data_IF_008271082626
#
_entry.id   IF_008271082626
#
_cell.length_a   1.000
_cell.length_b   1.000
_cell.length_c   1.000
_cell.angle_alpha   90.00
_cell.angle_beta   90.00
_cell.angle_gamma   90.00
#
_symmetry.space_group_name_H-M   'P 1'
#
loop_
_entity.id
_entity.type
_entity.pdbx_description
1 polymer ?
#
# COMPACT_ATOMS: atom_id res chain seq x y z
N UNK A 1 2.07 -4.61 -24.98
CA UNK A 1 1.38 -3.47 -24.57
C UNK A 1 1.95 -2.25 -23.89
N UNK A 2 2.27 -0.88 -24.95
CA UNK A 2 2.34 -0.15 -24.55
C UNK A 2 2.37 0.20 -23.47
N UNK A 3 3.85 0.76 -22.28
CA UNK A 3 3.75 1.34 -21.14
C UNK A 3 2.80 2.98 -20.92
N UNK A 4 1.89 2.78 -20.36
CA UNK A 4 1.29 4.08 -20.30
C UNK A 4 2.60 5.43 -19.51
N UNK A 5 3.17 5.74 -20.46
CA UNK A 5 4.15 6.46 -20.04
C UNK A 5 4.34 7.47 -18.61
N UNK A 6 4.51 7.50 -17.56
CA UNK A 6 5.00 7.82 -16.16
C UNK A 6 5.36 9.01 -16.18
N UNK A 7 4.50 9.95 -15.56
CA UNK A 7 4.94 11.43 -15.42
C UNK A 7 5.92 11.58 -14.45
N UNK A 8 7.26 12.03 -14.53
CA UNK A 8 8.59 12.45 -13.74
C UNK A 8 8.50 13.93 -12.97
N UNK A 9 8.65 14.14 -11.62
CA UNK A 9 8.89 15.08 -11.24
C UNK A 9 10.51 15.29 -10.83
N UNK A 10 10.90 16.68 -11.46
CA UNK A 10 12.26 17.01 -11.31
C UNK A 10 12.48 17.70 -9.94
N UNK A 11 13.01 16.17 -9.07
CA UNK A 11 13.69 16.20 -7.63
C UNK A 11 14.95 16.81 -6.99
N UNK A 12 15.96 16.19 -8.04
CA UNK A 12 17.21 16.50 -7.73
C UNK A 12 17.74 17.78 -8.28
N UNK A 13 18.35 19.19 -7.95
CA UNK A 13 19.09 19.98 -8.92
C UNK A 13 20.84 20.44 -8.23
N UNK A 14 21.24 21.15 -9.33
CA UNK A 14 22.44 21.30 -9.54
C UNK A 14 22.91 22.58 -10.11
N UNK A 15 23.04 23.48 -9.86
CA UNK A 15 23.60 25.09 -10.62
C UNK A 15 22.45 26.02 -11.07
N UNK A 16 21.46 25.33 -10.50
CA UNK A 16 19.76 26.07 -10.77
C UNK A 16 20.60 27.42 -10.29
N UNK A 17 19.86 29.19 -10.35
CA UNK A 17 20.05 30.09 -10.43
C UNK A 17 18.68 30.40 -9.75
N UNK A 18 17.32 29.72 -9.81
CA UNK A 18 16.11 29.98 -9.60
C UNK A 18 15.51 28.53 -8.82
N UNK A 19 14.66 29.35 -8.71
CA UNK A 19 13.22 27.73 -8.43
C UNK A 19 12.62 27.38 -9.33
N UNK A 20 12.22 28.13 -10.48
CA UNK A 20 11.14 27.91 -11.55
C UNK A 20 11.16 26.34 -12.03
N UNK A 21 12.46 25.62 -11.71
CA UNK A 21 12.20 24.09 -11.92
C UNK A 21 12.10 23.26 -11.09
N UNK A 22 11.68 23.66 -9.37
CA UNK A 22 11.37 22.83 -8.61
C UNK A 22 10.09 22.05 -8.80
N UNK A 23 10.07 21.34 -8.58
CA UNK A 23 8.83 20.37 -8.47
C UNK A 23 8.34 20.35 -9.34
N UNK A 24 8.53 20.54 -11.03
CA UNK A 24 8.12 21.00 -12.29
C UNK A 24 7.97 19.46 -12.64
N UNK A 25 6.35 19.20 -13.48
CA UNK A 25 6.17 17.90 -13.57
C UNK A 25 6.17 17.40 -14.90
N UNK A 26 6.93 16.81 -15.68
CA UNK A 26 7.54 16.42 -17.05
C UNK A 26 6.68 15.15 -17.56
N UNK A 27 5.75 15.98 -18.64
CA UNK A 27 4.63 14.13 -18.50
C UNK A 27 5.49 14.30 -20.23
N UNK A 28 4.94 12.71 -19.93
CA UNK A 28 5.36 11.61 -21.33
C UNK A 28 5.05 12.48 -22.57
N UNK A 29 6.47 12.55 -23.49
CA UNK A 29 6.02 12.81 -24.87
C UNK A 29 6.26 14.86 -25.05
N UNK A 30 6.19 15.39 -23.78
CA UNK A 30 6.18 16.70 -23.83
C UNK A 30 7.36 17.21 -23.65
N UNK A 31 8.05 18.36 -24.30
CA UNK A 31 9.62 18.58 -24.46
C UNK A 31 10.35 17.68 -24.71
N UNK A 32 11.58 17.85 -24.54
CA UNK A 32 13.07 17.27 -24.51
C UNK A 32 12.57 15.78 -23.66
N UNK A 33 12.78 16.18 -22.06
CA UNK A 33 11.63 15.61 -21.34
C UNK A 33 11.53 13.91 -20.88
N UNK A 34 10.28 15.21 -21.78
CA UNK A 34 9.15 13.85 -21.84
C UNK A 34 9.39 12.65 -22.93
N UNK A 35 9.66 13.03 -24.03
CA UNK A 35 10.42 12.32 -25.21
C UNK A 35 11.49 11.32 -24.93
N UNK A 36 12.39 11.64 -24.11
CA UNK A 36 13.47 10.89 -23.62
C UNK A 36 12.14 9.83 -22.84
N UNK A 37 11.61 10.24 -21.51
CA UNK A 37 10.95 9.09 -20.97
C UNK A 37 10.06 8.31 -21.71
N UNK A 38 9.71 8.87 -23.32
CA UNK A 38 8.79 7.52 -23.86
C UNK A 38 9.68 7.02 -24.92
N UNK A 39 10.74 7.63 -25.16
CA UNK A 39 11.83 6.89 -26.07
C UNK A 39 12.61 5.68 -25.38
N UNK A 40 13.06 6.24 -24.28
CA UNK A 40 14.11 5.67 -23.48
C UNK A 40 15.64 5.99 -24.22
N UNK A 41 15.96 6.85 -25.10
CA UNK A 41 16.75 7.06 -25.76
C UNK A 41 17.25 8.64 -25.56
N UNK A 42 18.35 8.63 -25.06
CA UNK A 42 19.35 10.43 -25.08
C UNK A 42 19.15 11.30 -25.79
N UNK A 43 18.65 12.36 -26.06
CA UNK A 43 18.75 13.67 -26.58
C UNK A 43 19.26 14.69 -26.30
N UNK A 44 19.41 15.81 -27.20
CA UNK A 44 19.80 17.20 -26.67
C UNK A 44 19.17 18.18 -27.75
N UNK A 45 18.94 19.17 -27.22
CA UNK A 45 18.45 20.67 -27.98
C UNK A 45 19.61 21.75 -27.65
N UNK A 46 20.19 22.59 -28.83
CA UNK A 46 21.51 23.57 -29.07
C UNK A 46 21.08 24.36 -28.49
N UNK A 47 19.62 25.13 -29.06
CA UNK A 47 19.26 26.36 -28.43
C UNK A 47 17.77 25.95 -27.73
N UNK A 48 17.28 25.50 -27.10
CA UNK A 48 15.50 25.38 -26.37
C UNK A 48 14.53 26.24 -27.02
N UNK A 49 15.08 27.54 -26.54
CA UNK A 49 13.91 28.57 -27.11
C UNK A 49 13.79 28.73 -28.93
N UNK A 50 14.94 27.97 -29.53
CA UNK A 50 14.40 28.17 -31.08
C UNK A 50 14.20 26.57 -31.69
N UNK A 51 14.58 25.44 -31.05
CA UNK A 51 14.47 24.12 -31.25
C UNK A 51 13.03 23.51 -31.18
N UNK A 52 12.40 23.26 -32.87
CA UNK A 52 11.11 23.08 -33.20
C UNK A 52 10.89 21.53 -33.13
N UNK A 53 11.77 20.73 -32.40
CA UNK A 53 12.07 19.36 -32.52
C UNK A 53 11.52 19.33 -30.80
N UNK A 54 10.47 20.05 -29.56
CA UNK A 54 10.59 19.75 -28.69
C UNK A 54 9.30 20.47 -28.86
N UNK A 55 8.15 20.45 -27.86
CA UNK A 55 7.35 21.17 -27.18
C UNK A 55 7.74 22.12 -26.17
N UNK A 56 6.97 23.02 -26.67
CA UNK A 56 7.49 24.21 -25.36
C UNK A 56 6.64 24.51 -24.47
N UNK A 57 6.22 23.70 -24.10
CA UNK A 57 5.22 23.79 -22.38
C UNK A 57 6.06 23.87 -21.54
N UNK A 58 7.14 24.12 -21.13
CA UNK A 58 8.35 23.92 -20.22
C UNK A 58 8.51 25.24 -20.35
N UNK A 59 8.64 26.34 -21.10
CA UNK A 59 9.23 27.23 -22.05
C UNK A 59 9.57 28.48 -20.59
N UNK A 60 8.58 28.32 -19.73
CA UNK A 60 8.28 29.68 -18.83
C UNK A 60 9.51 29.43 -17.59
N UNK A 61 9.41 27.95 -16.87
CA UNK A 61 10.81 27.67 -16.41
C UNK A 61 11.88 27.86 -16.43
N UNK A 62 12.19 26.84 -17.87
CA UNK A 62 13.39 27.12 -18.55
C UNK A 62 13.81 27.94 -18.99
N UNK A 63 12.95 29.36 -19.58
CA UNK A 63 13.85 30.61 -20.00
C UNK A 63 14.21 31.27 -18.57
N UNK A 64 13.09 31.20 -17.38
CA UNK A 64 13.60 31.72 -16.12
C UNK A 64 14.52 31.12 -15.48
N UNK A 65 15.20 30.14 -16.10
CA UNK A 65 16.57 29.67 -15.79
C UNK A 65 17.55 30.12 -16.33
N UNK A 66 17.26 30.42 -16.97
CA UNK A 66 18.28 30.77 -18.64
C UNK A 66 18.72 30.04 -19.31
N UNK A 67 18.77 28.64 -19.46
CA UNK A 67 18.87 27.53 -19.84
C UNK A 67 18.83 27.61 -21.71
N UNK A 68 19.68 27.31 -22.17
CA UNK A 68 19.76 27.54 -23.46
C UNK A 68 19.57 26.25 -24.52
N UNK A 69 21.07 25.58 -24.37
CA UNK A 69 21.29 24.29 -24.43
C UNK A 69 21.14 23.40 -23.33
N UNK A 70 20.35 22.24 -23.85
CA UNK A 70 19.62 20.98 -22.68
C UNK A 70 20.09 19.48 -23.38
N UNK A 71 20.66 19.09 -22.46
CA UNK A 71 20.35 17.32 -23.00
C UNK A 71 20.10 16.42 -21.60
N UNK A 72 19.11 15.56 -22.14
CA UNK A 72 18.56 14.94 -21.44
C UNK A 72 18.88 13.16 -21.97
N UNK A 73 18.96 12.41 -20.67
CA UNK A 73 19.58 11.24 -20.69
C UNK A 73 18.66 9.85 -20.23
N UNK A 74 17.90 8.67 -20.04
CA UNK A 74 17.07 8.06 -19.57
C UNK A 74 17.91 7.29 -18.15
N UNK A 75 17.12 7.52 -17.09
CA UNK A 75 17.53 6.66 -15.81
C UNK A 75 16.18 5.45 -16.25
N UNK A 76 17.34 4.11 -16.19
CA UNK A 76 16.95 3.10 -16.67
C UNK A 76 16.66 1.81 -15.47
N UNK A 77 15.65 1.72 -14.77
CA UNK A 77 15.61 0.10 -14.03
C UNK A 77 15.11 -0.81 -14.66
N UNK A 78 14.92 -1.94 -14.78
CA UNK A 78 14.73 -3.07 -15.21
C UNK A 78 14.68 -2.79 -16.67
N UNK A 79 13.04 -3.19 -17.02
CA UNK A 79 12.65 -2.71 -18.00
C UNK A 79 11.87 -1.18 -18.56
N UNK A 80 11.75 -0.27 -17.76
CA UNK A 80 10.95 0.68 -17.06
C UNK A 80 12.17 2.03 -16.84
N UNK A 81 11.92 3.26 -18.02
CA UNK A 81 12.07 4.68 -17.36
C UNK A 81 12.03 4.73 -15.99
N UNK A 82 12.96 4.88 -15.37
CA UNK A 82 12.40 5.47 -13.71
C UNK A 82 12.48 7.09 -13.37
N UNK A 83 13.05 7.92 -14.59
CA UNK A 83 13.53 8.84 -14.51
C UNK A 83 14.26 9.84 -15.62
N UNK A 84 14.83 10.57 -15.62
CA UNK A 84 15.48 11.40 -16.51
C UNK A 84 16.79 12.40 -15.66
N UNK A 85 17.90 11.92 -16.55
CA UNK A 85 18.71 13.13 -16.20
C UNK A 85 19.23 14.31 -17.16
N UNK A 86 19.05 15.68 -16.65
CA UNK A 86 19.13 16.41 -17.17
C UNK A 86 20.79 17.31 -17.26
N UNK A 87 21.27 17.97 -17.92
CA UNK A 87 22.28 18.81 -18.32
C UNK A 87 21.94 20.04 -18.62
N UNK A 88 21.84 21.25 -18.50
CA UNK A 88 21.85 22.24 -19.32
C UNK A 88 22.96 23.40 -18.98
N UNK A 89 23.06 24.18 -20.07
CA UNK A 89 24.04 25.63 -20.51
C UNK A 89 23.25 26.90 -20.73
N UNK A 90 23.85 27.92 -20.44
CA UNK A 90 22.93 28.93 -20.69
C UNK A 90 23.49 29.59 -21.98
N UNK A 91 23.69 29.41 -22.99
CA UNK A 91 24.97 29.54 -24.04
C UNK A 91 24.40 28.56 -25.27
N UNK A 92 23.62 29.18 -26.15
CA UNK A 92 23.30 28.22 -27.09
C UNK A 92 24.69 27.66 -28.05
N UNK A 93 24.76 25.98 -27.65
CA UNK A 93 25.72 25.45 -28.55
C UNK A 93 25.25 23.65 -28.63
N UNK A 94 25.81 23.45 -29.29
CA UNK A 94 25.73 21.61 -29.32
C UNK A 94 26.63 20.92 -28.30
N UNK A 95 25.76 19.84 -27.78
CA UNK A 95 25.86 19.45 -26.48
C UNK A 95 26.02 17.91 -27.36
N UNK A 96 27.51 17.93 -28.12
CA UNK A 96 27.68 16.61 -28.63
C UNK A 96 27.51 15.36 -28.18
N UNK A 97 27.88 14.17 -29.16
CA UNK A 97 27.82 12.71 -28.37
C UNK A 97 28.55 12.36 -27.04
N UNK A 98 29.52 12.99 -26.95
CA UNK A 98 30.24 13.24 -26.09
C UNK A 98 30.09 13.08 -24.61
N UNK A 99 29.40 14.35 -24.52
CA UNK A 99 27.85 14.89 -23.55
C UNK A 99 27.46 13.87 -23.36
N UNK A 100 26.78 13.49 -24.00
CA UNK A 100 25.58 12.31 -23.98
C UNK A 100 25.88 10.96 -23.54
N UNK A 101 27.01 10.54 -24.00
CA UNK A 101 27.91 9.56 -23.64
C UNK A 101 28.35 9.71 -21.86
N UNK A 102 28.99 10.64 -21.95
CA UNK A 102 29.31 10.77 -20.14
C UNK A 102 27.85 11.17 -19.20
N UNK A 103 26.76 11.71 -19.49
CA UNK A 103 25.55 11.34 -18.87
C UNK A 103 24.76 10.02 -18.49
N UNK A 104 24.67 9.82 -20.24
CA UNK A 104 24.57 7.90 -20.12
C UNK A 104 25.05 6.98 -18.81
N UNK A 105 26.58 7.49 -18.64
CA UNK A 105 27.54 6.40 -17.85
C UNK A 105 27.11 7.18 -16.53
N UNK A 106 26.86 8.27 -16.01
CA UNK A 106 26.17 8.80 -15.22
C UNK A 106 24.82 8.12 -14.53
N UNK A 107 24.03 7.97 -15.31
CA UNK A 107 22.71 8.04 -15.40
C UNK A 107 22.65 6.36 -15.15
N UNK A 108 23.45 5.22 -15.68
CA UNK A 108 24.02 3.79 -15.65
C UNK A 108 24.11 3.90 -14.34
N UNK A 109 24.70 4.34 -13.31
CA UNK A 109 26.05 4.48 -11.76
C UNK A 109 24.37 4.97 -11.12
N UNK A 110 23.64 5.26 -11.39
CA UNK A 110 22.22 6.33 -10.86
C UNK A 110 21.32 4.77 -10.66
N UNK A 111 21.14 4.67 -12.06
CA UNK A 111 20.24 2.94 -12.21
C UNK A 111 20.71 1.98 -11.37
N UNK A 112 21.90 1.61 -11.37
CA UNK A 112 22.58 0.65 -10.61
C UNK A 112 22.15 0.90 -8.71
N UNK A 113 22.30 2.10 -8.38
CA UNK A 113 21.69 2.55 -7.33
C UNK A 113 20.31 2.28 -6.59
N UNK A 114 19.61 2.51 -7.36
CA UNK A 114 18.35 2.62 -7.23
C UNK A 114 17.85 1.37 -7.35
N UNK A 115 18.50 0.34 -8.11
CA UNK A 115 18.29 -0.60 -8.29
C UNK A 115 18.73 -1.68 -6.90
N UNK A 116 19.58 -1.79 -6.18
CA UNK A 116 19.81 -1.92 -5.22
C UNK A 116 19.23 -1.54 -3.70
N UNK A 117 18.96 -0.27 -3.56
CA UNK A 117 17.84 0.18 -2.56
C UNK A 117 16.52 -0.01 -3.20
N UNK A 118 16.11 -0.13 -4.50
CA UNK A 118 14.85 -0.90 -4.36
C UNK A 118 14.45 -2.68 -3.83
N UNK A 119 15.53 -3.36 -4.10
CA UNK A 119 16.27 -4.72 -4.09
C UNK A 119 15.70 -4.71 -1.95
N UNK A 120 16.80 -3.81 -1.56
CA UNK A 120 16.67 -3.31 -0.05
C UNK A 120 15.37 -3.52 0.73
N UNK A 121 14.68 -2.67 0.15
CA UNK A 121 13.25 -2.22 0.43
C UNK A 121 12.23 -3.24 0.54
N UNK A 122 12.68 -4.33 -1.01
CA UNK A 122 11.76 -4.96 -1.16
C UNK A 122 11.73 -6.04 0.27
N UNK A 123 13.38 -6.55 0.61
CA UNK A 123 13.10 -7.68 1.37
C UNK A 123 13.08 -7.25 2.84
N UNK A 124 13.15 -6.21 2.84
CA UNK A 124 12.84 -5.22 4.86
C UNK A 124 11.36 -5.69 4.65
N UNK A 125 10.59 -4.90 3.81
CA UNK A 125 8.86 -5.52 3.24
C UNK A 125 8.53 -6.81 3.75
N UNK A 126 9.13 -8.26 3.14
CA UNK A 126 8.91 -9.38 2.68
C UNK A 126 9.50 -9.71 4.56
N UNK A 127 10.29 -9.60 5.47
CA UNK A 127 10.81 -9.47 6.58
C UNK A 127 9.78 -8.45 7.15
N UNK A 128 9.17 -7.46 7.31
CA UNK A 128 8.34 -7.12 8.20
C UNK A 128 6.86 -7.70 7.74
N UNK A 129 6.50 -8.52 6.73
CA UNK A 129 5.29 -9.35 6.59
C UNK A 129 5.50 -10.42 7.42
N UNK A 130 6.89 -11.29 7.02
CA UNK A 130 7.16 -12.41 8.19
C UNK A 130 6.76 -12.51 9.41
N UNK A 131 7.65 -10.88 9.93
CA UNK A 131 7.42 -10.97 11.28
C UNK A 131 6.25 -10.08 11.83
N UNK A 132 5.01 -10.09 11.17
CA UNK A 132 3.78 -10.10 11.39
C UNK A 132 2.61 -10.98 11.50
N UNK A 133 3.39 -12.04 10.37
CA UNK A 133 2.74 -13.22 10.53
C UNK A 133 3.19 -14.31 11.01
N UNK A 134 4.57 -14.41 11.58
CA UNK A 134 4.94 -14.53 13.04
C UNK A 134 4.51 -14.39 14.12
N UNK A 135 4.03 -13.24 14.14
CA UNK A 135 3.51 -12.16 15.45
C UNK A 135 1.73 -12.86 16.06
N UNK A 136 1.68 -12.85 14.46
CA UNK A 136 0.53 -13.12 14.59
C UNK A 136 0.06 -14.78 14.31
N UNK A 137 0.71 -15.65 14.36
CA UNK A 137 0.84 -16.55 14.92
C UNK A 137 0.87 -17.39 16.18
N UNK A 138 2.43 -16.42 16.55
CA UNK A 138 3.00 -16.49 18.29
C UNK A 138 1.36 -15.63 19.16
N UNK A 139 0.81 -14.66 18.71
CA UNK A 139 -0.84 -14.18 19.53
C UNK A 139 -1.40 -15.35 20.19
N UNK A 140 -1.61 -15.55 21.37
CA UNK A 140 -2.39 -16.15 22.02
C UNK A 140 -3.89 -16.53 21.04
N UNK A 141 -3.52 -17.78 20.31
CA UNK A 141 -4.85 -18.41 19.61
C UNK A 141 -6.17 -18.38 21.07
N UNK A 142 -7.03 -18.09 20.10
CA UNK A 142 -8.46 -18.35 21.15
C UNK A 142 -8.73 -19.21 21.81
N UNK A 143 -7.73 -20.31 22.15
CA UNK A 143 -7.66 -21.14 23.37
C UNK A 143 -7.75 -20.26 24.69
N UNK A 144 -6.76 -19.63 24.54
CA UNK A 144 -6.46 -19.21 25.98
C UNK A 144 -7.35 -17.92 26.30
N UNK A 145 -7.64 -17.01 25.24
CA UNK A 145 -8.76 -16.25 25.50
C UNK A 145 -10.30 -16.47 25.79
N UNK A 146 -10.09 -17.97 25.48
CA UNK A 146 -11.41 -18.39 25.71
C UNK A 146 -11.50 -18.74 27.29
N UNK A 147 -10.45 -19.54 27.58
CA UNK A 147 -10.02 -19.81 28.89
C UNK A 147 -10.39 -19.02 29.88
N UNK A 148 -9.58 -17.26 29.26
CA UNK A 148 -10.09 -16.20 30.27
C UNK A 148 -11.19 -15.74 30.37
N UNK A 149 -12.31 -15.98 29.93
CA UNK A 149 -13.24 -15.52 28.91
C UNK A 149 -14.35 -16.73 30.39
N UNK A 150 -13.87 -17.44 30.27
CA UNK A 150 -14.37 -18.89 31.06
C UNK A 150 -14.32 -18.65 32.41
N UNK A 151 -13.43 -18.82 32.77
CA UNK A 151 -12.85 -17.81 34.36
C UNK A 151 -13.35 -16.25 34.92
N UNK A 152 -13.42 -15.85 33.84
CA UNK A 152 -14.51 -14.80 34.12
C UNK A 152 -15.68 -15.16 34.23
N UNK A 153 -16.64 -15.51 33.71
CA UNK A 153 -17.88 -15.82 33.65
C UNK A 153 -18.40 -16.54 34.88
N UNK A 154 -16.93 -17.82 35.43
CA UNK A 154 -17.17 -18.54 36.41
C UNK A 154 -17.33 -17.17 37.81
N UNK A 155 -16.35 -16.47 37.86
CA UNK A 155 -15.62 -15.70 38.55
C UNK A 155 -17.22 -14.51 39.34
N UNK A 156 -18.24 -14.22 38.08
CA UNK A 156 -18.93 -13.64 38.08
C UNK A 156 -20.33 -14.05 38.59
N UNK A 157 -20.44 -15.23 38.10
CA UNK A 157 -21.20 -16.45 38.70
C UNK A 157 -21.16 -16.37 40.41
N UNK A 158 -20.22 -16.81 41.00
CA UNK A 158 -19.44 -16.90 42.28
C UNK A 158 -20.01 -15.36 43.03
N UNK A 159 -19.44 -14.27 42.60
CA UNK A 159 -19.67 -12.93 42.70
C UNK A 159 -21.29 -12.91 43.15
N UNK A 160 -22.32 -13.07 42.42
CA UNK A 160 -23.67 -13.02 42.24
C UNK A 160 -24.49 -14.01 44.06
N UNK A 161 -23.46 -15.55 44.30
CA UNK A 161 -23.96 -16.26 45.55
C UNK A 161 -23.58 -15.54 46.46
N UNK A 162 -22.47 -14.56 46.68
CA UNK A 162 -21.91 -14.59 47.72
C UNK A 162 -22.82 -13.21 48.63
N UNK A 163 -23.03 -13.57 49.51
CA UNK A 163 -23.98 -12.88 50.27
C UNK A 163 -23.69 -11.51 51.04
N UNK A 164 -22.50 -11.70 51.33
CA UNK A 164 -21.64 -10.12 51.47
C UNK A 164 -21.29 -9.32 50.56
N UNK A 165 -22.03 -7.93 50.84
CA UNK A 165 -21.92 -6.71 49.88
C UNK A 165 -20.82 -6.19 49.84
N UNK A 166 -19.96 -6.16 50.71
CA UNK A 166 -18.53 -6.21 50.57
C UNK A 166 -17.25 -6.54 49.92
N UNK A 167 -17.68 -7.80 50.11
CA UNK A 167 -16.96 -8.93 49.09
C UNK A 167 -17.45 -8.82 47.59
N UNK A 168 -18.83 -9.24 47.40
CA UNK A 168 -19.25 -8.83 46.14
C UNK A 168 -18.76 -7.73 45.24
N UNK A 169 -18.82 -6.56 45.70
CA UNK A 169 -18.19 -5.65 44.94
C UNK A 169 -16.79 -5.22 44.76
N UNK A 170 -15.79 -6.24 45.90
CA UNK A 170 -14.34 -6.19 45.51
C UNK A 170 -14.47 -7.13 44.41
N UNK A 171 -15.19 -8.26 44.45
CA UNK A 171 -15.03 -9.15 43.09
C UNK A 171 -15.09 -8.70 41.79
N UNK A 172 -16.26 -7.84 41.83
CA UNK A 172 -16.76 -6.93 40.47
C UNK A 172 -16.19 -6.21 39.66
N UNK A 173 -14.91 -5.63 40.84
CA UNK A 173 -14.36 -4.85 40.44
C UNK A 173 -12.83 -5.39 40.05
N UNK A 174 -12.67 -6.59 40.34
CA UNK A 174 -11.63 -7.24 39.97
C UNK A 174 -11.86 -8.15 38.21
N UNK A 175 -13.31 -8.62 38.47
CA UNK A 175 -13.67 -8.59 37.03
C UNK A 175 -13.75 -8.05 35.89
N UNK A 176 -13.70 -6.35 36.49
CA UNK A 176 -13.71 -4.92 35.25
C UNK A 176 -12.53 -5.12 34.67
N UNK A 177 -11.73 -4.72 36.11
CA UNK A 177 -10.19 -4.75 35.01
C UNK A 177 -9.60 -5.75 34.24
N UNK A 178 -10.13 -7.04 34.18
CA UNK A 178 -9.94 -7.99 33.17
C UNK A 178 -10.43 -7.84 31.93
N UNK A 179 -11.28 -7.13 32.03
CA UNK A 179 -11.83 -7.05 30.59
C UNK A 179 -11.40 -5.98 30.03
N UNK A 180 -10.33 -4.75 30.98
CA UNK A 180 -10.12 -3.09 30.62
C UNK A 180 -8.54 -4.01 29.40
N UNK A 181 -7.91 -4.93 29.82
CA UNK A 181 -6.54 -5.48 29.72
C UNK A 181 -6.96 -6.30 28.07
N UNK A 182 -7.62 -6.13 27.30
CA UNK A 182 -8.06 -6.72 26.38
C UNK A 182 -8.26 -5.83 25.03
N UNK A 183 -8.32 -4.33 25.43
CA UNK A 183 -8.84 -3.43 24.62
C UNK A 183 -8.35 -2.68 23.75
N UNK A 184 -7.75 -3.16 22.49
CA UNK A 184 -6.99 -2.48 21.51
C UNK A 184 -8.27 -2.53 20.90
N UNK A 185 -8.51 -1.04 19.57
CA UNK A 185 -9.44 -0.86 19.22
C UNK A 185 -9.79 -1.42 17.78
N UNK A 186 -9.91 -2.83 17.79
CA UNK A 186 -10.59 -3.52 16.65
C UNK A 186 -11.14 -2.98 16.05
N UNK A 187 -11.62 -2.22 15.25
CA UNK A 187 -12.85 -2.34 14.32
C UNK A 187 -14.08 -2.74 14.34
N UNK A 188 -14.63 -2.48 15.41
CA UNK A 188 -15.99 -2.93 15.95
C UNK A 188 -16.75 -4.46 14.81
N UNK A 189 -16.57 -5.26 15.24
CA UNK A 189 -16.18 -6.55 13.71
C UNK A 189 -18.37 -6.32 13.77
N UNK A 190 -18.51 -6.09 12.72
CA UNK A 190 -20.54 -5.58 12.76
C UNK A 190 -21.05 -7.12 12.63
N UNK A 191 -20.06 -8.02 12.56
CA UNK A 191 -20.72 -10.09 12.44
C UNK A 191 -20.56 -10.66 13.39
N UNK A 192 -22.49 -11.27 14.38
CA UNK A 192 -22.12 -11.86 15.33
C UNK A 192 -20.48 -13.11 15.04
N UNK A 193 -20.51 -13.52 16.37
CA UNK A 193 -19.68 -15.07 16.25
C UNK A 193 -20.28 -15.95 15.21
N UNK A 194 -21.64 -16.47 15.41
CA UNK A 194 -22.33 -17.39 14.33
C UNK A 194 -21.98 -16.96 13.31
N UNK A 195 -22.12 -15.69 12.76
CA UNK A 195 -21.90 -15.29 11.17
C UNK A 195 -20.75 -16.00 10.60
N UNK A 196 -19.60 -15.61 11.45
CA UNK A 196 -18.67 -15.43 11.22
C UNK A 196 -18.30 -17.02 10.85
N UNK A 197 -18.80 -17.89 11.91
CA UNK A 197 -18.42 -19.62 12.04
C UNK A 197 -19.21 -20.00 10.80
N UNK A 198 -20.55 -19.57 10.48
CA UNK A 198 -20.85 -19.74 8.94
C UNK A 198 -20.23 -19.51 7.66
N UNK A 199 -19.83 -18.13 7.44
CA UNK A 199 -19.00 -17.56 6.38
C UNK A 199 -17.64 -18.25 6.52
N UNK A 200 -17.17 -18.64 7.42
CA UNK A 200 -15.54 -19.35 7.40
C UNK A 200 -15.51 -20.57 6.66
N UNK A 201 -16.65 -21.18 7.17
CA UNK A 201 -16.82 -22.68 6.15
C UNK A 201 -17.25 -22.14 5.03
N UNK A 202 -18.28 -21.47 5.01
CA UNK A 202 -18.66 -20.70 3.02
C UNK A 202 -17.20 -20.43 2.52
N UNK A 203 -16.23 -20.03 3.31
CA UNK A 203 -15.22 -19.61 2.44
C UNK A 203 -13.84 -20.74 1.95
N UNK A 204 -14.07 -21.95 2.82
CA UNK A 204 -13.44 -22.95 2.23
C UNK A 204 -14.63 -24.14 1.26
N UNK A 205 -15.50 -23.44 0.81
CA UNK A 205 -16.43 -24.03 -0.18
C UNK A 205 -16.95 -24.83 0.15
N UNK A 206 -17.23 -24.93 1.75
CA UNK A 206 -18.23 -25.56 2.08
C UNK A 206 -19.98 -25.26 1.76
N UNK A 207 -21.22 -26.64 0.85
CA UNK A 207 -22.04 -25.78 0.82
C UNK A 207 -23.07 -25.85 2.40
N UNK A 208 -24.18 -25.18 2.08
CA UNK A 208 -24.79 -25.12 3.59
C UNK A 208 -25.41 -26.05 4.51
N UNK A 209 -26.05 -27.71 3.48
CA UNK A 209 -25.80 -28.30 4.39
C UNK A 209 -24.84 -28.56 5.34
N UNK A 210 -24.02 -29.09 4.90
CA UNK A 210 -22.38 -29.43 5.29
C UNK A 210 -21.97 -28.49 6.43
N UNK A 211 -22.06 -27.10 6.47
CA UNK A 211 -22.00 -25.63 7.16
C UNK A 211 -23.08 -26.38 8.41
N UNK A 212 -24.10 -26.75 7.99
CA UNK A 212 -25.30 -27.04 8.94
C UNK A 212 -24.63 -28.53 10.11
N UNK A 213 -24.74 -29.03 9.33
CA UNK A 213 -23.80 -30.49 9.82
C UNK A 213 -22.89 -30.09 11.30
N UNK A 214 -21.91 -29.30 10.10
CA UNK A 214 -20.61 -29.23 11.25
C UNK A 214 -20.73 -28.00 12.31
N UNK A 215 -21.91 -27.62 12.21
CA UNK A 215 -22.06 -26.08 13.14
C UNK A 215 -23.50 -26.52 14.18
N UNK A 216 -24.16 -27.86 13.56
CA UNK A 216 -25.31 -28.16 14.65
C UNK A 216 -26.34 -27.51 14.17
N UNK A 217 -26.83 -26.34 13.35
CA UNK A 217 -27.90 -25.99 12.47
C UNK A 217 -28.15 -26.47 11.41
N UNK A 218 -29.69 -26.33 11.24
CA UNK A 218 -30.50 -26.46 10.02
C UNK A 218 -29.64 -25.86 8.79
N UNK A 219 -30.00 -26.18 7.97
CA UNK A 219 -29.38 -25.39 6.03
C UNK A 219 -29.82 -24.20 5.88
N UNK A 220 -31.51 -24.31 6.64
CA UNK A 220 -32.42 -22.93 6.49
C UNK A 220 -31.89 -22.17 8.20
N UNK A 221 -31.33 -22.60 8.52
CA UNK A 221 -30.69 -21.24 10.01
C UNK A 221 -29.27 -20.52 9.04
N UNK A 222 -28.55 -21.57 8.19
CA UNK A 222 -27.20 -21.22 7.72
C UNK A 222 -27.58 -20.15 6.60
N UNK A 223 -28.51 -20.31 5.55
CA UNK A 223 -28.82 -18.95 4.55
C UNK A 223 -29.39 -17.96 5.56
N UNK A 224 -29.93 -18.12 6.83
CA UNK A 224 -30.61 -16.72 7.52
C UNK A 224 -28.92 -16.10 8.01
N UNK A 225 -27.89 -16.74 8.80
CA UNK A 225 -27.12 -16.46 8.59
C UNK A 225 -26.27 -15.83 7.68
N UNK A 226 -26.02 -16.34 6.67
CA UNK A 226 -25.71 -15.66 5.27
C UNK A 226 -26.20 -14.21 4.75
N UNK A 227 -27.80 -14.46 5.17
CA UNK A 227 -28.41 -12.92 4.58
C UNK A 227 -28.31 -12.21 5.94
N UNK A 228 -28.31 -12.41 6.90
CA UNK A 228 -27.67 -11.50 7.70
C UNK A 228 -26.19 -10.56 7.64
N UNK A 229 -25.44 -11.76 7.45
CA UNK A 229 -23.82 -10.62 6.93
C UNK A 229 -23.65 -10.00 5.91
N UNK A 230 -24.36 -10.68 4.75
CA UNK A 230 -24.48 -9.81 3.50
C UNK A 230 -25.35 -8.96 3.71
N UNK A 231 -26.36 -8.82 4.60
CA UNK A 231 -26.91 -6.72 4.99
C UNK A 231 -25.97 -6.18 5.26
N UNK A 232 -24.85 -6.57 6.41
CA UNK A 232 -24.39 -6.11 7.38
C UNK A 232 -22.97 -5.85 6.71
N UNK A 233 -22.41 -6.43 5.49
CA UNK A 233 -21.12 -6.36 4.73
C UNK A 233 -21.53 -5.74 3.37
N UNK A 234 -23.03 -4.98 2.89
CA UNK A 234 -23.68 -4.99 1.87
C UNK A 234 -23.21 -5.32 0.96
N UNK A 235 -23.15 -6.50 0.72
CA UNK A 235 -23.02 -7.22 -0.45
C UNK A 235 -24.64 -8.37 -0.84
N UNK A 236 -24.34 -8.72 -2.05
CA UNK A 236 -25.47 -9.43 -2.39
C UNK A 236 -25.24 -11.28 -2.78
N UNK A 237 -23.96 -11.54 -3.06
CA UNK A 237 -23.81 -12.82 -2.92
C UNK A 237 -22.98 -13.45 -2.11
N UNK A 238 -23.02 -14.48 -1.96
CA UNK A 238 -22.21 -15.73 -0.42
C UNK A 238 -20.62 -15.45 -1.45
N UNK A 239 -19.99 -15.31 -2.49
CA UNK A 239 -19.18 -15.04 -2.99
C UNK A 239 -18.31 -13.50 -2.74
N UNK A 240 -19.17 -12.59 -2.71
CA UNK A 240 -18.66 -11.36 -2.72
C UNK A 240 -18.62 -10.99 -0.92
N UNK A 241 -19.46 -11.72 -0.34
CA UNK A 241 -19.41 -11.68 1.50
C UNK A 241 -18.24 -12.00 2.14
N UNK A 242 -17.81 -13.29 1.44
CA UNK A 242 -16.37 -13.92 1.73
C UNK A 242 -15.07 -12.91 1.60
N UNK A 243 -15.27 -12.65 0.32
CA UNK A 243 -13.97 -11.43 -0.01
C UNK A 243 -14.39 -10.29 0.65
N UNK A 244 -15.35 -9.65 0.77
CA UNK A 244 -15.45 -8.65 1.88
C UNK A 244 -14.95 -8.68 3.53
N UNK A 245 -15.60 -9.63 3.57
CA UNK A 245 -15.14 -10.23 4.85
C UNK A 245 -13.21 -10.31 5.15
N UNK A 246 -12.99 -10.74 4.15
CA UNK A 246 -11.10 -11.16 3.90
C UNK A 246 -10.83 -9.59 3.89
N UNK A 247 -11.53 -9.20 2.95
CA UNK A 247 -10.59 -7.79 3.12
C UNK A 247 -10.96 -6.94 3.97
N UNK A 248 -11.66 -7.01 5.11
CA UNK A 248 -11.96 -6.21 6.22
C UNK A 248 -11.06 -7.16 7.89
N UNK A 249 -10.47 -7.72 7.01
CA UNK A 249 -9.41 -9.03 8.10
C UNK A 249 -10.79 -9.80 9.46
N UNK A 250 -11.88 -10.16 8.59
CA UNK A 250 -12.80 -10.78 9.41
C UNK A 250 -12.92 -12.16 9.39
N UNK A 251 -12.39 -12.73 8.59
CA UNK A 251 -11.75 -14.09 7.58
C UNK A 251 -10.42 -13.79 8.00
N UNK A 252 -9.59 -15.18 7.79
CA UNK A 252 -8.43 -15.26 7.27
C UNK A 252 -7.86 -15.57 5.80
#
# INVERSE_FOLDING_TARGET
>A
MPSAGRDVRLTAFAGTRTDALHGLLIRAGNGLGGRVLLTARPGSVDDYAADSRISHEYDKPVITEGLRAIAAVPVVIGASVSGVLYCGVREPLPLGDRVLDAMSRIAMRISVELTMRAEVERRLAELDTAAIIRTAREAPTAPEWEAVREAHAELRSIAQEVADSALRRRLEVVCEQLTRSGDRPARANPLSPRELDVLALVAVGCPNAEVGRRLGLLPETVKSYLRNAMRKLGTHTRTETVVAARRAGFLP
#
